data_IF_348867376848
#
_entry.id   IF_348867376848
#
_cell.length_a   1.000
_cell.length_b   1.000
_cell.length_c   1.000
_cell.angle_alpha   90.00
_cell.angle_beta   90.00
_cell.angle_gamma   90.00
#
_symmetry.space_group_name_H-M   'P 1'
#
loop_
_entity.id
_entity.type
_entity.pdbx_description
1 polymer ?
#
# COMPACT_ATOMS: atom_id res chain seq x y z
N UNK A 1 -12.95 -1.58 25.73
CA UNK A 1 -11.99 -1.08 24.76
C UNK A 1 -13.24 -0.63 23.38
N UNK A 2 -12.56 0.37 23.00
CA UNK A 2 -13.49 0.76 21.61
C UNK A 2 -12.35 0.34 20.66
N UNK A 3 -12.89 -0.67 19.67
CA UNK A 3 -12.74 -1.33 18.40
C UNK A 3 -12.67 -0.32 17.51
N UNK A 4 -12.07 0.45 16.94
CA UNK A 4 -11.62 1.36 16.22
C UNK A 4 -11.99 0.66 14.70
N UNK A 5 -12.57 0.12 13.78
CA UNK A 5 -12.54 -0.51 12.70
C UNK A 5 -12.46 1.09 11.61
N UNK A 6 -11.40 -0.11 10.97
CA UNK A 6 -10.87 1.31 9.32
C UNK A 6 -12.05 1.52 8.81
N UNK A 7 -12.23 2.98 8.98
CA UNK A 7 -13.42 4.27 7.87
C UNK A 7 -13.11 3.42 6.80
N UNK A 8 -13.60 2.58 5.90
CA UNK A 8 -14.17 2.29 4.56
C UNK A 8 -15.24 3.42 4.26
N UNK A 9 -14.68 4.68 4.11
CA UNK A 9 -15.90 5.17 3.63
C UNK A 9 -15.51 5.68 2.10
N UNK A 10 -16.14 6.27 1.02
CA UNK A 10 -16.39 5.83 -0.45
C UNK A 10 -15.09 7.22 -0.85
N UNK A 11 -14.48 7.84 -0.31
CA UNK A 11 -13.53 8.65 0.01
C UNK A 11 -11.67 7.85 0.64
N UNK A 12 -11.92 6.98 1.16
CA UNK A 12 -10.73 6.23 1.73
C UNK A 12 -9.92 6.22 0.40
N UNK A 13 -9.08 6.02 0.59
CA UNK A 13 -7.49 5.45 0.04
C UNK A 13 -7.23 4.06 -0.60
N UNK A 14 -7.52 3.74 -1.33
CA UNK A 14 -7.38 1.93 -1.93
C UNK A 14 -6.09 1.67 -2.51
N UNK A 15 -5.33 0.43 -2.10
CA UNK A 15 -3.97 -0.01 -2.36
C UNK A 15 -4.01 -0.66 -3.73
N UNK A 16 -5.41 -1.00 -4.38
CA UNK A 16 -5.27 -1.74 -5.50
C UNK A 16 -5.42 -0.49 -6.58
N UNK A 17 -6.12 0.64 -6.28
CA UNK A 17 -6.26 1.66 -7.04
C UNK A 17 -5.30 2.45 -7.27
N UNK A 18 -4.35 3.13 -6.49
CA UNK A 18 -2.98 3.24 -6.29
C UNK A 18 -2.15 2.54 -7.41
N UNK A 19 -2.12 1.22 -7.02
CA UNK A 19 -1.14 0.30 -8.00
C UNK A 19 -1.62 0.50 -9.50
N UNK A 20 -3.44 0.46 -9.56
CA UNK A 20 -3.66 0.62 -10.78
C UNK A 20 -3.39 1.78 -11.92
N UNK A 21 -2.75 3.25 -10.85
CA UNK A 21 -2.99 4.15 -11.30
C UNK A 21 -1.40 4.31 -11.44
N UNK A 22 -0.26 3.74 -10.79
CA UNK A 22 0.97 3.78 -11.29
C UNK A 22 1.58 2.80 -12.38
N UNK A 23 0.69 1.61 -12.54
CA UNK A 23 0.90 1.00 -13.78
C UNK A 23 0.39 1.56 -14.94
N UNK A 24 -0.57 2.37 -14.91
CA UNK A 24 -1.05 3.33 -16.32
C UNK A 24 0.20 4.37 -16.51
N UNK A 25 0.67 4.82 -15.39
CA UNK A 25 1.62 6.04 -15.82
C UNK A 25 2.74 5.41 -16.32
N UNK A 26 3.43 4.59 -15.60
CA UNK A 26 4.32 3.87 -16.13
C UNK A 26 4.10 3.42 -17.87
N UNK A 27 3.15 3.34 -18.19
CA UNK A 27 2.77 2.02 -19.14
C UNK A 27 2.94 4.20 -20.55
N UNK A 28 2.33 5.19 -20.10
CA UNK A 28 2.64 6.37 -20.69
C UNK A 28 3.65 6.80 -21.27
N UNK A 29 4.31 6.66 -19.74
CA UNK A 29 5.53 7.18 -19.94
C UNK A 29 7.03 5.99 -20.35
N UNK A 30 6.57 4.83 -20.70
CA UNK A 30 7.28 4.27 -21.76
C UNK A 30 6.61 4.02 -23.12
N UNK A 31 5.89 4.77 -23.85
CA UNK A 31 5.29 5.28 -24.93
C UNK A 31 6.53 6.35 -25.34
N UNK A 32 7.11 7.02 -24.60
CA UNK A 32 8.21 8.29 -24.83
C UNK A 32 7.32 8.69 -26.08
N UNK A 33 6.23 9.38 -25.90
CA UNK A 33 5.08 10.14 -26.84
C UNK A 33 5.19 11.38 -26.00
N UNK A 34 5.22 11.56 -24.39
CA UNK A 34 5.17 12.81 -23.99
C UNK A 34 6.26 13.53 -23.64
N UNK A 35 5.81 14.75 -24.25
CA UNK A 35 7.08 15.75 -23.60
C UNK A 35 7.87 15.73 -22.34
N UNK A 36 8.83 16.11 -22.18
CA UNK A 36 10.15 16.09 -21.15
C UNK A 36 9.41 16.23 -19.82
N UNK A 37 9.15 17.68 -20.13
CA UNK A 37 8.43 18.26 -18.73
C UNK A 37 7.21 17.26 -18.37
N UNK A 38 5.90 16.89 -18.97
CA UNK A 38 5.25 16.04 -18.70
C UNK A 38 5.41 14.62 -18.53
N UNK A 39 6.49 14.36 -18.87
CA UNK A 39 7.31 12.74 -17.78
C UNK A 39 7.74 12.72 -16.85
N UNK A 40 8.32 14.52 -16.35
CA UNK A 40 8.72 14.29 -14.85
C UNK A 40 7.69 14.52 -14.23
N UNK A 41 6.24 15.21 -14.72
CA UNK A 41 5.38 15.24 -13.63
C UNK A 41 4.27 14.52 -13.51
N UNK A 42 4.19 13.26 -14.58
CA UNK A 42 3.97 11.60 -14.27
C UNK A 42 4.39 11.19 -13.65
N UNK A 43 6.03 10.89 -13.46
CA UNK A 43 6.63 10.25 -12.43
C UNK A 43 7.00 10.63 -11.36
N UNK A 44 6.84 12.05 -11.31
CA UNK A 44 6.79 13.10 -10.00
C UNK A 44 5.09 11.97 -8.91
N UNK A 45 4.22 12.40 -9.55
CA UNK A 45 2.85 11.66 -9.58
C UNK A 45 2.74 10.47 -8.90
N UNK A 46 3.64 9.75 -10.07
CA UNK A 46 3.81 8.21 -9.63
C UNK A 46 4.70 7.37 -8.40
N UNK A 47 6.07 8.10 -8.45
CA UNK A 47 6.62 8.30 -7.14
C UNK A 47 5.85 8.86 -6.14
N UNK A 48 4.54 9.47 -5.69
CA UNK A 48 4.08 9.97 -4.57
C UNK A 48 3.41 8.70 -3.90
N UNK A 49 2.57 7.99 -5.01
CA UNK A 49 1.55 6.72 -5.05
C UNK A 49 2.94 5.54 -4.41
N UNK A 50 3.79 5.38 -4.85
CA UNK A 50 4.42 4.16 -4.75
C UNK A 50 4.62 4.21 -3.13
N UNK A 51 5.38 5.91 -2.73
CA UNK A 51 5.05 6.00 -1.23
C UNK A 51 4.02 5.86 -0.05
N UNK A 52 3.20 5.86 -1.09
CA UNK A 52 1.93 5.39 -0.36
C UNK A 52 1.59 3.74 0.22
N UNK A 53 1.96 3.34 -1.28
CA UNK A 53 2.29 1.92 -1.43
C UNK A 53 3.46 1.26 -0.34
N UNK A 54 4.37 1.74 -0.47
CA UNK A 54 5.07 1.24 0.92
C UNK A 54 4.99 1.81 2.04
N UNK A 55 4.67 2.63 2.22
CA UNK A 55 3.78 3.00 3.76
C UNK A 55 2.81 1.78 4.32
N UNK A 56 1.44 2.02 3.27
CA UNK A 56 0.13 0.61 3.60
C UNK A 56 1.10 -0.69 3.91
N UNK A 57 1.88 -1.10 2.95
CA UNK A 57 2.53 -2.83 3.14
C UNK A 57 3.42 -2.90 3.91
N UNK A 58 4.13 -1.72 4.74
CA UNK A 58 4.79 -1.65 6.09
C UNK A 58 3.80 -2.22 6.97
N UNK A 59 2.67 -0.97 7.02
CA UNK A 59 1.68 -1.46 8.16
C UNK A 59 0.87 -2.86 8.16
N UNK A 60 0.75 -3.15 7.09
CA UNK A 60 0.42 -4.65 6.93
C UNK A 60 1.04 -5.69 6.97
N UNK A 61 2.53 -5.83 6.58
CA UNK A 61 3.46 -6.14 7.41
C UNK A 61 3.13 -6.17 8.81
N UNK A 62 3.50 -5.51 9.81
CA UNK A 62 3.36 -5.67 11.16
C UNK A 62 2.46 -5.90 11.59
N UNK A 63 1.23 -5.73 10.82
CA UNK A 63 -0.12 -6.35 11.41
C UNK A 63 -0.23 -7.62 11.19
N UNK A 64 0.47 -8.88 10.55
CA UNK A 64 0.86 -9.55 10.20
C UNK A 64 1.58 -10.39 10.78
N UNK A 65 2.54 -9.81 11.38
CA UNK A 65 3.84 -10.38 11.97
C UNK A 65 3.03 -10.16 13.24
N UNK A 66 2.33 -9.40 14.16
CA UNK A 66 1.79 -9.75 15.47
C UNK A 66 0.54 -10.62 15.37
N UNK A 67 0.33 -10.81 14.58
CA UNK A 67 -1.14 -11.89 14.21
C UNK A 67 -0.09 -13.42 14.24
N UNK A 68 0.84 -13.90 13.56
CA UNK A 68 1.35 -15.06 14.00
C UNK A 68 2.15 -14.90 15.33
N UNK A 69 2.99 -14.20 15.63
CA UNK A 69 2.94 -13.81 17.24
C UNK A 69 2.19 -14.17 18.23
N UNK A 70 0.82 -13.93 18.03
CA UNK A 70 -0.22 -14.32 18.97
C UNK A 70 -0.58 -15.90 18.35
N UNK A 71 -0.64 -16.25 17.38
CA UNK A 71 -0.52 -17.98 17.10
C UNK A 71 0.16 -18.77 17.58
N UNK A 72 1.14 -18.37 17.96
CA UNK A 72 2.70 -18.94 18.53
C UNK A 72 2.28 -19.04 19.77
N UNK A 73 2.11 -17.83 20.40
CA UNK A 73 2.06 -17.93 21.74
C UNK A 73 1.21 -18.78 22.47
N UNK A 74 -0.05 -18.86 21.73
CA UNK A 74 -1.36 -19.61 22.03
C UNK A 74 -0.98 -21.08 22.54
N UNK A 75 0.17 -21.44 21.32
CA UNK A 75 0.10 -22.85 21.09
C UNK A 75 1.54 -23.25 22.08
N UNK A 76 2.27 -22.61 22.53
CA UNK A 76 3.30 -22.66 23.30
C UNK A 76 2.64 -22.59 24.92
N UNK A 77 1.53 -22.16 25.09
CA UNK A 77 0.74 -21.90 26.22
C UNK A 77 0.06 -23.32 26.95
N UNK A 78 -0.36 -23.91 25.79
CA UNK A 78 -1.09 -25.45 25.69
C UNK A 78 -0.32 -26.78 26.27
N UNK A 79 1.24 -26.43 25.99
CA UNK A 79 2.32 -27.64 26.13
C UNK A 79 2.66 -27.66 27.34
N UNK A 80 2.46 -26.81 28.35
CA UNK A 80 2.88 -27.27 29.91
C UNK A 80 1.99 -27.43 30.69
#
# INVERSE_FOLDING_TARGET
>A
MKKQQPKSGPNAWQYEQAIAHIEATIHQIETAELPLAETIEQFTQAAEHLQQCKAFLNQKQQQVDLLIESLTTDDATESL
#
